data_IF_478033118191
#
_entry.id   IF_478033118191
#
_cell.length_a   1.000
_cell.length_b   1.000
_cell.length_c   1.000
_cell.angle_alpha   90.00
_cell.angle_beta   90.00
_cell.angle_gamma   90.00
#
_symmetry.space_group_name_H-M   'P 1'
#
loop_
_entity.id
_entity.type
_entity.pdbx_description
1 polymer ?
#
# COMPACT_ATOMS: atom_id res chain seq x y z
N UNK A 1 -23.60 -0.06 20.12
CA UNK A 1 -24.07 -0.31 18.98
C UNK A 1 -23.83 -1.42 18.70
N UNK A 2 -24.62 -2.56 18.28
CA UNK A 2 -24.58 -3.64 18.00
C UNK A 2 -24.09 -3.77 17.22
N UNK A 3 -23.17 -4.91 16.62
CA UNK A 3 -22.40 -5.61 15.57
C UNK A 3 -23.18 -6.66 15.08
N UNK A 4 -24.15 -6.79 13.92
CA UNK A 4 -24.39 -8.02 13.26
C UNK A 4 -23.47 -8.92 12.62
N UNK A 5 -23.11 -9.65 13.54
CA UNK A 5 -22.42 -10.95 12.72
C UNK A 5 -23.10 -11.09 11.65
N UNK A 6 -23.01 -10.70 10.39
CA UNK A 6 -23.04 -11.94 9.05
C UNK A 6 -22.56 -12.96 8.53
N UNK A 7 -23.12 -14.27 8.84
CA UNK A 7 -22.59 -15.50 8.54
C UNK A 7 -21.84 -15.82 7.24
N UNK A 8 -22.22 -14.38 6.46
CA UNK A 8 -21.44 -14.32 4.58
C UNK A 8 -20.00 -14.14 5.11
N UNK A 9 -19.32 -15.04 4.76
CA UNK A 9 -17.44 -15.00 4.88
C UNK A 9 -17.02 -14.52 4.02
N UNK A 10 -16.54 -13.21 4.16
CA UNK A 10 -16.12 -12.03 3.24
C UNK A 10 -14.68 -12.67 2.98
N UNK A 11 -13.98 -11.79 2.13
CA UNK A 11 -12.58 -12.21 1.61
C UNK A 11 -11.94 -12.22 2.22
N UNK A 12 -11.58 -11.62 3.77
CA UNK A 12 -10.62 -11.73 4.97
C UNK A 12 -11.03 -11.75 6.09
N UNK A 13 -12.79 -13.08 6.07
CA UNK A 13 -12.96 -13.45 7.76
C UNK A 13 -11.90 -14.45 8.53
N UNK A 14 -10.54 -14.79 7.54
CA UNK A 14 -9.52 -15.61 8.22
C UNK A 14 -8.21 -15.30 7.46
N UNK A 15 -7.32 -14.39 8.22
CA UNK A 15 -6.09 -14.10 7.99
C UNK A 15 -4.78 -14.86 8.62
N UNK A 16 -3.84 -15.24 8.17
CA UNK A 16 -2.80 -15.18 9.18
C UNK A 16 -1.91 -13.98 9.37
N UNK A 17 -1.15 -13.78 10.43
CA UNK A 17 -0.18 -12.72 10.56
C UNK A 17 0.83 -12.92 11.41
N UNK A 18 2.27 -13.02 10.93
CA UNK A 18 3.68 -13.24 11.70
C UNK A 18 3.41 -12.84 12.93
N UNK A 19 4.07 -13.70 14.01
CA UNK A 19 4.02 -13.35 15.04
C UNK A 19 5.44 -11.69 15.73
N UNK A 20 6.25 -11.41 14.53
CA UNK A 20 7.09 -10.55 14.79
C UNK A 20 6.20 -8.88 14.01
N UNK A 21 5.36 -9.16 13.68
CA UNK A 21 4.57 -8.33 12.69
C UNK A 21 4.66 -8.28 10.80
N UNK A 22 3.82 -7.87 10.11
CA UNK A 22 4.24 -7.59 9.05
C UNK A 22 5.26 -7.58 7.86
N UNK A 23 6.24 -7.03 8.72
CA UNK A 23 7.52 -7.00 8.20
C UNK A 23 8.92 -8.32 8.53
N UNK A 24 7.84 -9.06 9.14
CA UNK A 24 8.80 -10.94 8.86
C UNK A 24 8.85 -11.19 7.52
N UNK A 25 7.68 -10.79 7.24
CA UNK A 25 7.05 -11.05 5.74
C UNK A 25 8.01 -11.24 4.57
N UNK A 26 8.71 -9.93 4.57
CA UNK A 26 10.03 -9.09 3.52
C UNK A 26 10.86 -9.80 3.88
N UNK A 27 11.15 -9.57 5.42
CA UNK A 27 12.57 -10.40 5.80
C UNK A 27 12.67 -11.42 5.51
N UNK A 28 11.85 -13.01 5.65
CA UNK A 28 11.30 -13.98 4.90
C UNK A 28 11.81 -13.91 3.50
N UNK A 29 11.43 -12.90 2.75
CA UNK A 29 11.75 -12.75 1.09
C UNK A 29 13.01 -12.75 0.90
N UNK A 30 13.53 -11.74 2.05
CA UNK A 30 15.13 -10.95 1.60
C UNK A 30 15.87 -12.14 1.91
N UNK A 31 15.73 -13.27 2.66
CA UNK A 31 16.58 -14.11 3.23
C UNK A 31 17.46 -15.09 1.91
N UNK A 32 16.04 -14.96 0.70
CA UNK A 32 16.71 -15.72 -0.17
C UNK A 32 17.15 -15.07 -1.74
N UNK A 33 17.35 -13.53 -1.31
CA UNK A 33 17.96 -12.97 -2.26
C UNK A 33 18.93 -12.52 -1.80
N UNK A 34 20.66 -12.62 -2.67
CA UNK A 34 21.49 -12.09 -3.00
C UNK A 34 21.68 -10.59 -2.33
N UNK A 35 22.27 -10.23 -1.17
CA UNK A 35 22.28 -8.70 -0.53
C UNK A 35 22.96 -7.81 -1.55
N UNK A 36 24.01 -8.42 -2.06
CA UNK A 36 24.79 -7.37 -3.11
C UNK A 36 24.32 -7.12 -4.53
N UNK A 37 22.83 -7.67 -4.57
CA UNK A 37 21.93 -7.27 -5.58
C UNK A 37 20.93 -6.51 -5.34
N UNK A 38 21.15 -6.24 -3.92
CA UNK A 38 19.90 -5.44 -3.39
C UNK A 38 20.92 -3.66 -3.16
N UNK A 39 19.95 -2.78 -4.09
CA UNK A 39 20.11 -1.15 -4.10
C UNK A 39 19.05 -0.76 -3.61
N UNK A 40 18.84 -0.27 -2.17
CA UNK A 40 18.19 0.64 -1.56
C UNK A 40 18.21 1.79 -1.73
N UNK A 41 17.38 2.93 -1.48
CA UNK A 41 17.91 4.16 -2.04
C UNK A 41 18.32 4.87 -3.48
N UNK A 42 17.80 4.13 -4.07
CA UNK A 42 18.25 3.95 -5.41
C UNK A 42 17.05 4.03 -6.29
N UNK A 43 17.14 5.52 -7.17
CA UNK A 43 15.45 6.28 -7.39
C UNK A 43 15.69 5.94 -9.27
N UNK A 44 14.79 5.06 -9.88
CA UNK A 44 14.81 4.52 -11.50
C UNK A 44 14.22 6.10 -11.77
N UNK A 45 14.77 6.56 -12.77
CA UNK A 45 14.32 8.21 -13.04
C UNK A 45 13.89 8.11 -14.09
N UNK A 46 14.67 6.96 -15.58
CA UNK A 46 14.49 6.92 -17.22
C UNK A 46 14.81 5.94 -17.32
N UNK A 47 13.48 5.26 -18.20
CA UNK A 47 14.40 4.12 -19.01
C UNK A 47 14.65 4.25 -20.78
N UNK A 48 15.90 3.84 -21.32
CA UNK A 48 15.75 4.11 -22.52
C UNK A 48 15.21 3.19 -23.03
N UNK A 49 14.34 3.02 -23.67
CA UNK A 49 13.45 1.47 -23.88
C UNK A 49 14.26 0.81 -24.89
N UNK A 50 14.37 1.95 -26.07
CA UNK A 50 15.27 1.15 -27.33
C UNK A 50 16.42 0.80 -27.38
N UNK A 51 17.54 1.40 -26.37
CA UNK A 51 18.70 1.13 -25.85
C UNK A 51 18.60 -0.32 -24.78
N UNK A 52 17.66 -0.17 -23.95
CA UNK A 52 17.98 -1.32 -22.82
C UNK A 52 18.74 -1.08 -21.66
N UNK A 53 18.29 0.41 -21.39
CA UNK A 53 19.00 1.40 -20.09
C UNK A 53 17.98 1.90 -19.34
N UNK A 54 18.35 1.33 -18.37
CA UNK A 54 17.37 2.42 -16.88
C UNK A 54 18.60 3.19 -16.43
N UNK A 55 18.26 3.99 -16.19
CA UNK A 55 19.15 5.41 -15.25
C UNK A 55 18.26 5.93 -13.97
N UNK A 56 19.11 5.90 -12.73
CA UNK A 56 19.21 5.29 -11.91
C UNK A 56 19.65 7.13 -11.62
N UNK A 57 18.93 7.54 -10.28
CA UNK A 57 20.49 9.08 -9.33
C UNK A 57 21.65 8.64 -8.79
N UNK A 58 22.05 7.43 -9.18
CA UNK A 58 23.21 6.81 -9.08
C UNK A 58 24.05 6.15 -10.11
N UNK A 59 23.10 5.63 -11.03
CA UNK A 59 23.90 5.10 -12.28
C UNK A 59 23.15 4.76 -13.11
N UNK A 60 23.92 4.42 -14.62
CA UNK A 60 23.16 3.78 -16.01
C UNK A 60 23.13 2.01 -15.84
N UNK A 61 22.06 1.32 -16.08
CA UNK A 61 21.86 0.06 -15.71
C UNK A 61 21.57 -0.03 -16.84
N UNK A 62 22.32 -1.57 -17.77
CA UNK A 62 22.22 -2.21 -19.01
C UNK A 62 21.21 -3.62 -18.54
N UNK A 63 20.04 -3.62 -19.24
CA UNK A 63 19.30 -4.51 -18.80
C UNK A 63 19.06 -5.34 -19.89
N UNK A 64 18.58 -6.87 -19.92
CA UNK A 64 17.96 -7.40 -20.98
C UNK A 64 16.50 -7.88 -20.98
N UNK A 65 16.02 -7.83 -19.44
CA UNK A 65 14.68 -7.80 -19.17
C UNK A 65 14.30 -6.66 -17.51
N UNK A 66 13.69 -6.09 -17.72
CA UNK A 66 13.11 -5.32 -16.50
C UNK A 66 11.94 -5.43 -16.52
N UNK A 67 11.88 -5.61 -14.75
CA UNK A 67 10.24 -6.01 -14.11
C UNK A 67 10.14 -5.38 -13.68
N UNK A 68 8.93 -4.01 -13.50
CA UNK A 68 8.56 -2.92 -12.42
C UNK A 68 7.43 -3.14 -11.92
N UNK A 69 7.62 -2.99 -10.68
CA UNK A 69 6.45 -2.90 -9.57
C UNK A 69 5.85 -1.51 -9.16
N UNK A 70 6.51 -0.52 -9.78
CA UNK A 70 6.12 1.24 -10.08
C UNK A 70 4.61 1.02 -10.51
N UNK A 71 4.03 2.21 -9.30
CA UNK A 71 2.84 2.80 -9.99
C UNK A 71 2.40 2.70 -11.97
N UNK A 72 1.42 1.91 -12.51
CA UNK A 72 1.45 2.28 -13.63
C UNK A 72 1.47 3.16 -14.55
N UNK A 73 1.32 4.44 -14.33
CA UNK A 73 1.91 5.65 -15.00
C UNK A 73 3.04 6.21 -14.96
N UNK A 74 3.32 6.03 -13.47
CA UNK A 74 4.85 6.22 -13.59
C UNK A 74 5.90 5.95 -14.20
N UNK A 75 5.60 4.59 -14.30
CA UNK A 75 6.74 3.28 -15.10
C UNK A 75 6.46 3.93 -16.99
N UNK A 76 4.81 4.67 -17.41
CA UNK A 76 4.71 5.04 -18.74
C UNK A 76 5.52 6.15 -18.78
N UNK A 77 5.12 6.95 -17.59
CA UNK A 77 6.20 8.64 -17.57
C UNK A 77 7.68 8.00 -17.76
N UNK A 78 8.06 7.62 -16.89
CA UNK A 78 10.06 7.25 -17.12
C UNK A 78 10.29 6.86 -18.10
N UNK A 79 9.01 5.49 -19.07
CA UNK A 79 8.96 5.49 -20.26
C UNK A 79 9.48 6.09 -21.41
N UNK A 80 8.65 7.46 -21.45
CA UNK A 80 8.01 8.35 -22.61
C UNK A 80 7.28 7.92 -23.06
N UNK A 81 6.31 7.35 -22.71
CA UNK A 81 5.24 6.60 -22.87
C UNK A 81 3.90 7.60 -23.20
N UNK A 82 3.37 8.16 -24.36
CA UNK A 82 2.24 9.04 -24.01
C UNK A 82 0.81 8.43 -23.78
N UNK A 83 0.13 8.43 -23.07
CA UNK A 83 -1.22 7.77 -22.64
C UNK A 83 -2.08 9.50 -22.53
N UNK A 84 -4.00 8.52 -22.53
CA UNK A 84 -4.45 9.76 -21.69
C UNK A 84 -4.73 10.14 -20.62
N UNK A 85 -4.44 11.49 -20.72
CA UNK A 85 -4.48 12.63 -19.36
C UNK A 85 -5.21 11.74 -17.69
N UNK A 86 -6.86 11.71 -18.45
CA UNK A 86 -7.60 11.29 -17.44
C UNK A 86 -7.67 10.04 -17.17
N UNK A 87 -7.09 9.14 -17.68
CA UNK A 87 -7.01 7.71 -17.46
C UNK A 87 -6.73 6.71 -16.28
N UNK A 88 -5.84 7.69 -15.04
CA UNK A 88 -5.35 7.06 -14.26
C UNK A 88 -5.70 8.13 -13.21
N UNK A 89 -6.48 7.64 -11.97
CA UNK A 89 -6.32 8.14 -10.78
C UNK A 89 -6.46 7.33 -9.91
N UNK A 90 -6.14 8.16 -8.46
CA UNK A 90 -6.31 7.01 -7.23
C UNK A 90 -6.48 8.33 -5.78
N UNK A 91 -7.01 7.75 -5.09
CA UNK A 91 -6.84 7.98 -3.96
C UNK A 91 -5.61 7.63 -3.04
N UNK A 92 -4.98 9.13 -2.33
CA UNK A 92 -3.93 8.69 -1.09
C UNK A 92 -4.74 8.85 0.49
N UNK A 93 -4.20 8.01 1.19
CA UNK A 93 -4.73 7.81 2.48
C UNK A 93 -3.31 8.26 3.35
N UNK A 94 -3.29 8.83 4.80
CA UNK A 94 -2.74 9.47 5.81
C UNK A 94 -2.60 8.45 6.62
N UNK A 95 -2.00 7.87 7.01
CA UNK A 95 -2.38 6.42 7.87
C UNK A 95 -1.13 7.14 9.17
N UNK A 96 -2.19 6.87 10.38
CA UNK A 96 -1.04 7.29 11.64
C UNK A 96 -1.31 5.92 12.52
N UNK A 97 -0.21 5.75 12.98
CA UNK A 97 0.41 4.75 13.58
C UNK A 97 0.30 5.43 15.31
N UNK A 98 -0.36 4.77 16.45
CA UNK A 98 -0.02 5.12 17.53
C UNK A 98 0.12 4.32 18.49
N UNK A 99 0.36 4.49 19.51
CA UNK A 99 1.14 3.80 20.95
C UNK A 99 0.76 3.83 21.85
N UNK A 100 -0.09 3.73 22.68
CA UNK A 100 -0.66 4.17 23.80
C UNK A 100 0.10 3.40 25.07
N UNK A 101 -0.07 4.00 26.46
CA UNK A 101 0.84 3.48 27.72
C UNK A 101 0.09 2.36 28.65
N UNK A 102 -1.58 1.82 28.05
CA UNK A 102 -2.06 0.91 28.41
C UNK A 102 -3.30 0.32 27.52
N UNK A 103 -3.53 -0.66 28.05
CA UNK A 103 -4.99 -1.22 26.72
C UNK A 103 -5.70 -0.43 26.62
N UNK A 104 -6.81 -0.82 25.15
CA UNK A 104 -8.01 -0.28 25.67
C UNK A 104 -9.44 -1.16 25.91
N UNK A 105 -10.26 -0.70 25.49
CA UNK A 105 -11.56 -1.41 25.93
C UNK A 105 -11.86 -2.50 25.58
N UNK A 106 -11.85 -2.31 23.42
CA UNK A 106 -12.12 -3.28 22.69
C UNK A 106 -10.76 -4.23 22.98
N UNK A 107 -10.83 -5.71 22.72
CA UNK A 107 -10.08 -6.51 23.04
C UNK A 107 -10.44 -7.36 21.74
N UNK A 108 -11.30 -7.21 20.84
CA UNK A 108 -11.89 -7.95 19.76
C UNK A 108 -11.96 -8.11 18.19
N UNK A 109 -11.71 -6.90 17.95
CA UNK A 109 -11.54 -6.16 16.99
C UNK A 109 -10.28 -6.36 16.05
N UNK A 110 -9.96 -6.78 15.15
CA UNK A 110 -8.38 -6.33 14.17
C UNK A 110 -9.22 -5.04 13.75
N UNK A 111 -9.81 -4.83 13.12
CA UNK A 111 -10.52 -3.29 12.76
C UNK A 111 -11.55 -3.08 12.58
N UNK A 112 -12.03 -1.35 12.52
CA UNK A 112 -13.53 -1.10 12.67
C UNK A 112 -13.24 0.01 11.33
N UNK A 113 -14.44 -0.05 10.90
CA UNK A 113 -14.76 1.00 9.53
C UNK A 113 -15.97 1.75 10.48
N UNK A 114 -15.45 3.21 10.07
CA UNK A 114 -16.55 4.69 11.05
C UNK A 114 -16.89 4.94 9.73
N UNK A 115 -18.33 4.56 9.53
CA UNK A 115 -18.84 5.65 8.03
C UNK A 115 -19.52 6.95 8.55
N UNK A 116 -19.57 7.19 9.90
CA UNK A 116 -19.79 8.49 10.29
C UNK A 116 -18.96 9.53 9.91
N UNK A 117 -19.34 10.65 8.91
CA UNK A 117 -18.33 11.69 8.32
C UNK A 117 -17.80 12.79 9.64
N UNK A 118 -18.51 12.99 10.68
CA UNK A 118 -18.04 13.43 11.57
C UNK A 118 -16.72 13.35 12.34
N UNK A 119 -15.93 12.27 11.88
CA UNK A 119 -14.51 11.63 12.56
C UNK A 119 -14.05 11.36 10.92
N UNK A 120 -12.64 12.27 11.40
CA UNK A 120 -12.02 12.47 10.17
C UNK A 120 -11.25 11.66 9.99
N UNK A 121 -11.42 10.27 10.78
CA UNK A 121 -11.04 8.72 9.81
C UNK A 121 -12.25 7.93 9.54
N UNK A 122 -11.71 6.91 8.81
CA UNK A 122 -12.49 5.82 7.91
C UNK A 122 -12.61 4.50 8.92
N UNK A 123 -11.40 4.13 8.70
CA UNK A 123 -11.00 2.92 9.40
C UNK A 123 -9.81 2.99 10.52
N UNK A 124 -10.14 2.02 11.89
CA UNK A 124 -9.35 2.31 13.10
C UNK A 124 -8.91 0.55 12.58
N UNK A 125 -7.44 0.71 13.07
CA UNK A 125 -7.14 -1.20 13.07
C UNK A 125 -6.91 -1.36 14.55
N UNK A 126 -6.41 -2.14 14.75
CA UNK A 126 -6.14 -2.68 16.46
C UNK A 126 -4.98 -3.85 16.33
N UNK A 127 -3.46 -3.47 16.03
CA UNK A 127 -2.56 -4.02 16.08
C UNK A 127 -2.01 -5.08 17.72
N UNK A 128 -1.99 -4.28 18.76
CA UNK A 128 -2.65 -5.06 19.93
C UNK A 128 -3.67 -5.93 20.16
N UNK A 129 -4.26 -6.37 19.30
CA UNK A 129 -5.42 -7.10 19.24
C UNK A 129 -4.77 -8.38 18.79
N UNK A 130 -4.53 -8.25 17.18
CA UNK A 130 -3.68 -8.76 16.19
C UNK A 130 -2.43 -9.61 16.83
N UNK A 131 -1.72 -8.77 17.77
CA UNK A 131 -0.39 -9.39 18.40
C UNK A 131 -0.81 -9.59 19.84
N UNK A 132 -1.89 -9.63 20.03
CA UNK A 132 -2.35 -9.90 21.68
C UNK A 132 -1.27 -9.27 22.74
N UNK A 133 -1.25 -7.78 22.74
CA UNK A 133 -0.06 -7.22 23.24
C UNK A 133 -1.04 -6.48 24.77
N UNK A 134 -0.40 -6.38 25.70
CA UNK A 134 -0.81 -5.85 26.99
C UNK A 134 -0.81 -3.63 26.78
N UNK A 135 -0.54 -3.70 26.16
CA UNK A 135 -0.52 -1.67 25.70
C UNK A 135 -1.50 -1.43 24.35
N UNK A 136 -1.88 -0.87 24.15
CA UNK A 136 -2.90 -0.79 23.25
C UNK A 136 -2.09 -0.03 21.62
N UNK A 137 -2.08 -0.70 20.45
CA UNK A 137 -1.42 -0.18 19.24
C UNK A 137 -2.28 -0.04 18.46
N UNK A 138 -2.69 1.16 17.50
CA UNK A 138 -3.75 1.41 16.76
C UNK A 138 -3.02 2.12 15.65
N UNK A 139 -3.82 1.51 14.33
CA UNK A 139 -3.61 2.47 13.26
C UNK A 139 -4.85 3.25 12.93
N UNK A 140 -4.99 4.38 12.21
CA UNK A 140 -5.86 5.03 11.43
C UNK A 140 -5.78 5.50 10.47
N UNK A 141 -6.69 5.21 9.88
CA UNK A 141 -6.85 6.32 8.06
C UNK A 141 -7.92 6.78 7.74
N UNK A 142 -6.96 8.08 7.19
CA UNK A 142 -7.72 9.08 6.56
C UNK A 142 -7.51 10.00 4.73
N UNK A 143 -8.60 9.22 4.47
CA UNK A 143 -8.52 8.96 2.77
C UNK A 143 -8.68 10.37 2.60
N UNK A 144 -7.92 10.84 1.09
CA UNK A 144 -7.67 12.23 0.40
C UNK A 144 -8.18 11.82 -0.85
N UNK A 145 -8.70 12.94 -2.12
CA UNK A 145 -7.82 13.18 -3.06
C UNK A 145 -6.77 13.54 -3.25
N UNK A 146 -6.75 13.20 -4.62
CA UNK A 146 -5.14 13.61 -4.95
C UNK A 146 -4.86 15.41 -5.34
N UNK A 147 -6.10 15.87 -4.94
CA UNK A 147 -5.95 17.22 -5.30
C UNK A 147 -6.05 18.27 -3.82
N UNK A 148 -6.42 17.09 -2.91
CA UNK A 148 -6.51 17.77 -1.49
C UNK A 148 -5.17 18.31 -0.84
N UNK A 149 -5.51 19.77 -0.35
CA UNK A 149 -3.92 19.97 0.45
C UNK A 149 -3.83 19.78 1.77
N UNK A 150 -2.71 19.04 2.35
CA UNK A 150 -2.40 18.15 3.17
C UNK A 150 -2.72 19.73 4.72
N UNK A 151 -3.35 19.59 5.66
CA UNK A 151 -2.87 20.06 6.78
C UNK A 151 -1.54 19.78 7.78
N UNK A 152 -1.13 20.38 8.32
CA UNK A 152 0.26 20.27 9.21
C UNK A 152 -0.08 18.79 10.10
N UNK A 153 0.92 18.09 10.17
CA UNK A 153 0.78 16.95 10.98
C UNK A 153 0.21 16.65 12.04
N UNK A 154 0.31 17.77 12.63
CA UNK A 154 0.18 17.50 14.05
C UNK A 154 -1.54 17.96 14.08
N UNK A 155 -2.04 19.19 13.45
CA UNK A 155 -3.41 19.23 13.06
C UNK A 155 -4.37 18.03 13.38
N UNK A 156 -3.64 17.07 12.36
CA UNK A 156 -4.60 15.44 11.94
C UNK A 156 -4.64 14.67 13.62
N UNK A 157 -2.98 15.22 14.12
CA UNK A 157 -3.14 14.46 15.54
C UNK A 157 -4.14 14.73 16.29
N UNK A 158 -4.30 16.06 16.69
CA UNK A 158 -5.15 16.69 17.39
C UNK A 158 -6.57 16.06 17.12
N UNK A 159 -6.84 16.57 16.04
CA UNK A 159 -8.21 16.32 15.83
C UNK A 159 -8.26 14.28 15.70
N UNK A 160 -7.54 13.83 15.62
CA UNK A 160 -7.71 12.26 15.42
C UNK A 160 -7.75 11.81 17.12
N UNK A 161 -7.14 12.35 17.90
CA UNK A 161 -7.25 12.39 19.09
C UNK A 161 -8.23 12.42 20.12
N UNK A 162 -9.13 13.40 19.51
CA UNK A 162 -10.22 13.73 19.93
C UNK A 162 -11.27 13.45 19.19
N UNK A 163 -11.58 12.77 18.49
CA UNK A 163 -12.24 11.76 17.73
C UNK A 163 -12.55 10.35 18.23
N UNK A 164 -11.27 9.87 19.09
CA UNK A 164 -10.73 8.58 19.19
C UNK A 164 -11.72 8.63 20.90
N UNK A 165 -10.91 10.10 21.47
CA UNK A 165 -11.96 10.16 23.06
C UNK A 165 -13.37 10.26 22.45
N UNK A 166 -14.18 10.39 21.85
CA UNK A 166 -15.75 10.77 21.35
C UNK A 166 -16.46 9.77 21.09
N UNK A 167 -15.40 8.63 20.69
CA UNK A 167 -15.79 7.31 20.25
C UNK A 167 -15.90 6.51 21.68
N UNK A 168 -14.97 7.01 22.72
CA UNK A 168 -14.73 6.00 23.83
C UNK A 168 -13.83 4.99 23.60
N UNK A 169 -13.06 5.45 22.46
CA UNK A 169 -11.82 3.99 22.16
C UNK A 169 -10.49 4.46 23.36
N UNK A 170 -10.51 5.72 23.01
CA UNK A 170 -9.27 5.92 24.35
C UNK A 170 -10.40 7.17 25.25
N UNK A 171 -9.86 6.82 26.41
CA UNK A 171 -10.36 7.15 27.78
C UNK A 171 -9.44 8.26 28.78
N UNK A 172 -8.58 7.02 29.21
CA UNK A 172 -7.73 7.47 30.46
C UNK A 172 -6.40 7.21 29.77
N UNK A 173 -6.14 6.08 28.52
CA UNK A 173 -4.63 6.39 27.57
C UNK A 173 -3.87 7.31 27.60
N UNK A 174 -2.64 7.69 27.47
CA UNK A 174 -1.81 8.62 26.71
C UNK A 174 -1.25 7.97 26.06
N UNK A 175 -1.38 8.67 25.09
CA UNK A 175 -0.34 9.01 23.55
C UNK A 175 0.97 9.17 24.37
N UNK A 176 1.68 7.92 23.77
CA UNK A 176 3.42 7.54 24.10
C UNK A 176 4.17 7.97 23.43
N UNK A 177 3.64 7.75 21.59
CA UNK A 177 4.33 7.90 20.54
C UNK A 177 3.76 7.52 19.41
N UNK A 178 4.28 8.33 18.13
CA UNK A 178 2.97 7.85 16.85
C UNK A 178 3.90 8.75 15.99
N UNK A 179 3.44 7.88 14.36
CA UNK A 179 4.32 7.76 13.38
C UNK A 179 3.26 8.05 12.35
N UNK A 180 3.40 8.87 11.17
CA UNK A 180 2.64 9.50 10.13
C UNK A 180 2.61 9.16 8.65
N UNK A 181 2.45 8.23 8.45
CA UNK A 181 2.78 7.74 6.64
C UNK A 181 1.98 8.09 5.83
N UNK A 182 2.08 9.28 4.58
CA UNK A 182 1.11 9.36 3.38
C UNK A 182 1.56 8.03 2.40
N UNK A 183 0.57 7.29 2.05
CA UNK A 183 0.28 6.07 0.98
C UNK A 183 -0.13 7.07 -0.20
N UNK A 184 0.80 7.21 -0.86
CA UNK A 184 0.40 7.81 -2.32
C UNK A 184 1.15 7.01 -3.37
N UNK A 185 0.70 6.70 -4.51
CA UNK A 185 -1.04 5.91 -4.52
C UNK A 185 -1.57 4.89 -3.38
N UNK A 186 -2.39 5.15 -2.84
CA UNK A 186 -3.24 4.19 -1.82
C UNK A 186 -3.95 3.31 -2.08
N UNK A 187 -5.01 3.61 -2.89
CA UNK A 187 -6.50 3.05 -3.82
C UNK A 187 -6.30 3.18 -5.37
N UNK A 188 -6.65 2.71 -6.19
CA UNK A 188 -6.33 3.13 -7.57
C UNK A 188 -7.74 2.97 -8.06
N UNK A 189 -8.28 3.57 -8.51
CA UNK A 189 -9.06 3.60 -9.31
C UNK A 189 -9.29 2.56 -10.67
N UNK A 190 -10.67 1.56 -10.66
CA UNK A 190 -10.14 0.92 -11.63
C UNK A 190 -11.31 1.03 -12.41
N UNK A 191 -11.66 1.43 -13.43
CA UNK A 191 -12.51 1.19 -14.64
C UNK A 191 -12.20 1.01 -15.88
N UNK A 192 -13.35 0.92 -17.17
CA UNK A 192 -13.40 -0.21 -18.10
C UNK A 192 -11.73 0.48 -18.85
N UNK A 193 -11.99 2.17 -18.99
CA UNK A 193 -10.79 3.04 -19.65
C UNK A 193 -9.51 2.49 -19.14
N UNK A 194 -9.17 2.21 -18.15
CA UNK A 194 -7.82 2.36 -17.15
C UNK A 194 -7.19 0.81 -17.19
N UNK A 195 -7.96 -0.01 -17.72
CA UNK A 195 -8.12 -1.93 -17.62
C UNK A 195 -7.64 -1.76 -19.21
N UNK A 196 -8.33 -1.35 -20.16
CA UNK A 196 -8.27 -1.47 -22.01
C UNK A 196 -6.64 -0.76 -21.87
N UNK A 197 -6.47 0.55 -21.16
CA UNK A 197 -4.92 1.16 -21.38
C UNK A 197 -4.04 0.09 -20.76
N UNK A 198 -4.34 -0.15 -19.74
CA UNK A 198 -3.35 -1.27 -19.12
C UNK A 198 -2.66 -2.40 -19.33
N UNK A 199 -3.85 -3.23 -20.42
CA UNK A 199 -3.28 -4.12 -21.12
C UNK A 199 -3.21 -3.48 -22.62
N UNK A 200 -3.26 -2.38 -23.44
CA UNK A 200 -2.47 -1.91 -24.33
C UNK A 200 -1.21 -1.80 -24.41
N UNK A 201 -1.05 -1.11 -22.81
CA UNK A 201 0.59 -0.69 -22.66
C UNK A 201 1.39 -1.78 -22.17
N UNK A 202 0.80 -2.67 -21.66
CA UNK A 202 1.82 -3.92 -20.94
C UNK A 202 1.94 -4.72 -22.21
N UNK A 203 1.56 -4.84 -23.59
CA UNK A 203 1.41 -5.51 -24.76
C UNK A 203 3.07 -4.70 -25.26
N UNK A 204 2.21 -3.29 -25.34
CA UNK A 204 4.22 -2.43 -25.88
C UNK A 204 5.23 -2.75 -25.08
N UNK A 205 5.14 -2.64 -23.96
CA UNK A 205 6.37 -2.86 -22.83
C UNK A 205 6.99 -4.27 -22.54
N UNK A 206 6.18 -5.04 -23.26
CA UNK A 206 6.70 -6.80 -23.15
C UNK A 206 7.38 -6.98 -24.28
N UNK A 207 6.75 -6.34 -25.94
CA UNK A 207 7.38 -6.04 -26.73
C UNK A 207 8.79 -5.56 -26.52
N UNK A 208 9.04 -4.72 -25.87
CA UNK A 208 10.99 -4.34 -25.49
C UNK A 208 11.16 -4.87 -23.90
N UNK A 209 11.28 -6.37 -23.72
CA UNK A 209 11.30 -6.77 -22.79
C UNK A 209 10.89 -5.99 -21.30
N UNK A 210 10.36 -5.38 -20.94
CA UNK A 210 9.78 -4.78 -19.51
C UNK A 210 8.38 -5.18 -19.05
N UNK A 211 8.62 -5.47 -18.28
CA UNK A 211 7.30 -6.42 -17.36
C UNK A 211 6.70 -5.58 -16.35
N UNK A 212 5.54 -5.42 -16.47
CA UNK A 212 4.70 -4.58 -15.17
C UNK A 212 3.96 -5.84 -14.53
N UNK A 213 4.15 -5.68 -13.14
CA UNK A 213 3.51 -6.86 -11.76
C UNK A 213 3.28 -5.90 -10.92
N UNK A 214 2.15 -6.60 -10.35
CA UNK A 214 1.92 -6.23 -8.33
C UNK A 214 0.78 -5.33 -8.61
N UNK A 215 0.35 -4.86 -7.41
CA UNK A 215 -1.07 -4.19 -7.20
C UNK A 215 -0.81 -2.76 -7.78
N UNK A 216 0.08 -2.37 -7.66
CA UNK A 216 0.04 -1.00 -8.84
C UNK A 216 0.69 -0.74 -9.90
N UNK A 217 1.72 -1.66 -10.16
CA UNK A 217 2.17 -1.81 -11.63
C UNK A 217 1.03 -2.66 -12.68
N UNK A 218 0.53 -3.59 -11.71
CA UNK A 218 -1.14 -3.86 -12.82
C UNK A 218 -2.47 -3.14 -12.83
N UNK A 219 -2.18 -2.12 -11.98
CA UNK A 219 -3.20 -0.61 -11.78
C UNK A 219 -4.68 -1.39 -10.91
N UNK A 220 -4.15 -2.41 -10.42
CA UNK A 220 -5.29 -3.53 -9.92
C UNK A 220 -5.27 -3.53 -9.03
N UNK A 221 -6.69 -4.32 -7.67
CA UNK A 221 -6.78 -4.46 -6.50
C UNK A 221 -6.75 -5.78 -6.51
N UNK A 222 -5.62 -6.12 -5.70
CA UNK A 222 -5.37 -7.37 -5.20
C UNK A 222 -4.49 -7.83 -3.80
N UNK A 223 -4.38 -8.71 -3.65
CA UNK A 223 -4.00 -9.10 -2.19
C UNK A 223 -2.44 -9.49 -2.47
N UNK A 224 -1.74 -9.54 -1.25
CA UNK A 224 -0.51 -10.27 -1.31
C UNK A 224 -0.11 -12.07 -1.43
N UNK A 225 -1.21 -12.58 -1.56
CA UNK A 225 -1.22 -13.93 -2.01
C UNK A 225 -1.21 -13.58 -4.14
N UNK A 226 -1.94 -12.97 -4.48
CA UNK A 226 -1.70 -12.54 -5.60
C UNK A 226 -0.49 -12.23 -6.14
N UNK A 227 -0.24 -11.21 -5.57
CA UNK A 227 0.79 -10.58 -5.91
C UNK A 227 1.68 -11.57 -5.83
N UNK A 228 2.36 -12.90 -4.91
CA UNK A 228 3.25 -13.78 -5.38
C UNK A 228 2.76 -14.46 -6.42
N UNK A 229 1.50 -15.14 -6.45
CA UNK A 229 0.79 -15.76 -7.76
C UNK A 229 1.78 -15.01 -9.36
N UNK A 230 0.89 -13.75 -9.50
CA UNK A 230 1.88 -13.18 -10.71
C UNK A 230 2.95 -12.82 -10.68
N UNK A 231 4.11 -12.93 -9.47
CA UNK A 231 5.69 -12.83 -9.89
C UNK A 231 6.20 -14.16 -10.36
N UNK A 232 5.34 -15.32 -9.51
CA UNK A 232 5.79 -16.56 -10.13
C UNK A 232 5.61 -16.48 -11.17
N UNK A 233 4.35 -16.80 -11.75
CA UNK A 233 3.94 -16.90 -13.15
C UNK A 233 4.50 -15.83 -14.28
N UNK A 234 4.79 -15.16 -14.29
CA UNK A 234 5.76 -14.35 -14.89
C UNK A 234 7.44 -14.93 -14.91
N UNK A 235 7.88 -15.15 -13.35
CA UNK A 235 9.02 -15.77 -13.40
C UNK A 235 8.90 -17.53 -14.55
N UNK A 236 7.80 -18.38 -14.34
CA UNK A 236 7.81 -19.20 -15.06
C UNK A 236 7.59 -18.74 -16.61
N UNK A 237 6.99 -17.85 -16.95
CA UNK A 237 6.99 -17.33 -18.24
C UNK A 237 8.70 -16.96 -19.19
N UNK A 238 9.39 -16.13 -17.91
CA UNK A 238 10.54 -15.74 -18.26
C UNK A 238 11.63 -16.64 -18.32
N UNK A 239 11.43 -17.93 -17.86
CA UNK A 239 12.34 -19.36 -17.66
C UNK A 239 12.69 -20.14 -18.69
N UNK A 240 11.42 -20.10 -19.78
CA UNK A 240 11.32 -21.01 -20.70
C UNK A 240 11.60 -20.24 -22.19
#
# INVERSE_FOLDING_TARGET
MNFRSHDNYSYNHFFTYPRGGAIEYVYSLLKNIDQDKLSLNEVLQFVDVERKVAITNRREIKYDRLVSTLPFPQLLDICKLVYPDDVFSCNNVLVFNLGFDSKGNDKLNSWVYVPEKEFIFYRIGYYDNIMNTDRMSLYVEIGFSQKQEMLKEGLYLDRILSDLRKMGIITTQKLVDYEAVLMNPAYVHINKKSVETVEEYKEILEKNDIYSIGRYGSWTYCSIEDNILEARELAEKLNK
#
